data_IF_867787092841
#
_entry.id   IF_867787092841
#
_cell.length_a   1.000
_cell.length_b   1.000
_cell.length_c   1.000
_cell.angle_alpha   90.00
_cell.angle_beta   90.00
_cell.angle_gamma   90.00
#
_symmetry.space_group_name_H-M   'P 1'
#
loop_
_entity.id
_entity.type
_entity.pdbx_description
1 polymer ?
#
# COMPACT_ATOMS: atom_id res chain seq x y z
N UNK A 1 89.40 39.06 1.66
CA UNK A 1 89.53 37.59 1.60
C UNK A 1 88.47 36.90 3.38
N UNK A 2 88.02 38.19 4.02
CA UNK A 2 87.38 38.11 5.11
C UNK A 2 85.84 37.30 5.01
N UNK A 3 85.07 37.89 3.56
CA UNK A 3 83.95 37.43 3.00
C UNK A 3 83.71 36.42 2.15
N UNK A 4 85.20 35.69 1.98
CA UNK A 4 84.89 34.68 1.63
C UNK A 4 85.02 33.25 2.28
N UNK A 5 85.02 33.68 3.78
CA UNK A 5 85.10 32.78 4.61
C UNK A 5 83.85 33.23 6.03
N UNK A 6 83.29 33.97 5.56
CA UNK A 6 81.56 34.05 6.24
C UNK A 6 81.22 32.65 5.88
N UNK A 7 80.19 32.31 6.39
CA UNK A 7 79.42 31.77 6.75
C UNK A 7 78.42 32.11 5.80
N UNK A 8 78.03 31.32 4.87
CA UNK A 8 77.07 31.56 3.51
C UNK A 8 75.64 30.78 3.86
N UNK A 9 74.57 31.37 3.11
CA UNK A 9 73.40 30.50 3.53
C UNK A 9 73.17 29.27 2.48
N UNK A 10 72.53 28.61 2.82
CA UNK A 10 72.41 27.29 1.55
C UNK A 10 71.59 27.49 0.97
N UNK A 11 71.67 27.17 -0.18
CA UNK A 11 71.03 27.38 -1.71
C UNK A 11 69.58 27.24 -1.29
N UNK A 12 68.80 26.56 -0.67
CA UNK A 12 67.78 26.25 -0.66
C UNK A 12 67.01 27.25 0.37
N UNK A 13 68.59 28.06 1.39
CA UNK A 13 66.87 28.80 1.85
C UNK A 13 67.31 30.30 0.97
N UNK A 14 68.16 30.13 -0.46
CA UNK A 14 68.48 31.38 -1.19
C UNK A 14 67.09 31.43 -2.04
N UNK A 15 66.75 30.16 -2.61
CA UNK A 15 66.07 29.70 -3.49
C UNK A 15 64.27 29.82 -2.88
N UNK A 16 63.96 29.75 -1.16
CA UNK A 16 62.92 29.44 -1.00
C UNK A 16 62.99 31.33 -0.38
N UNK A 17 63.88 31.90 -0.20
CA UNK A 17 63.84 33.20 -0.37
C UNK A 17 63.16 34.04 -1.81
N UNK A 18 63.87 33.43 -2.66
CA UNK A 18 63.81 34.28 -4.19
C UNK A 18 62.52 33.85 -4.25
N UNK A 19 61.82 32.60 -4.32
CA UNK A 19 60.32 32.12 -4.45
C UNK A 19 59.21 32.76 -3.45
N UNK A 20 59.40 33.86 -2.20
CA UNK A 20 58.99 34.62 -1.57
C UNK A 20 58.69 36.22 -2.29
N UNK A 21 59.78 36.52 -3.05
CA UNK A 21 59.98 37.24 -3.29
C UNK A 21 59.35 37.83 -4.92
N UNK A 22 59.77 36.69 -6.25
CA UNK A 22 59.40 36.51 -7.27
C UNK A 22 59.64 35.77 -7.38
N UNK A 23 58.38 34.77 -8.27
CA UNK A 23 58.24 33.29 -8.29
C UNK A 23 59.82 33.34 -9.89
N UNK A 24 59.54 34.07 -9.97
CA UNK A 24 60.59 34.19 -11.40
C UNK A 24 61.92 33.41 -11.13
N UNK A 25 62.12 33.92 -9.88
CA UNK A 25 63.68 33.83 -9.38
C UNK A 25 64.52 34.37 -10.31
N UNK A 26 64.55 36.02 -11.12
CA UNK A 26 65.41 36.28 -11.58
C UNK A 26 66.64 36.64 -11.44
N UNK A 27 67.18 37.07 -10.23
CA UNK A 27 68.49 36.98 -8.98
C UNK A 27 69.34 35.85 -8.77
N UNK A 28 68.23 34.34 -9.22
CA UNK A 28 69.04 33.43 -8.59
C UNK A 28 70.51 32.91 -9.24
N UNK A 29 70.40 32.97 -10.28
CA UNK A 29 72.07 32.93 -11.00
C UNK A 29 73.24 33.92 -10.33
N UNK A 30 73.05 34.67 -9.98
CA UNK A 30 73.81 35.67 -9.38
C UNK A 30 74.07 35.56 -7.61
N UNK A 31 72.92 35.23 -7.16
CA UNK A 31 73.00 34.64 -6.09
C UNK A 31 73.68 33.30 -5.44
N UNK A 32 73.23 32.42 -6.37
CA UNK A 32 73.85 30.80 -6.11
C UNK A 32 75.63 31.23 -6.38
N UNK A 33 75.95 32.17 -7.47
CA UNK A 33 77.49 32.31 -8.03
C UNK A 33 77.85 33.01 -6.58
N UNK A 34 77.19 33.89 -6.26
CA UNK A 34 77.71 34.26 -4.77
C UNK A 34 78.11 33.64 -3.56
N UNK A 35 77.32 32.36 -3.53
CA UNK A 35 77.42 31.20 -2.32
C UNK A 35 78.74 30.09 -3.20
N UNK A 36 78.92 30.43 -4.00
CA UNK A 36 80.26 29.90 -5.11
C UNK A 36 79.26 28.29 -5.59
N UNK A 37 78.66 28.18 -6.19
CA UNK A 37 77.81 27.52 -6.64
C UNK A 37 78.35 27.94 -8.43
N UNK A 38 78.81 26.57 -9.05
CA UNK A 38 79.44 26.92 -10.16
C UNK A 38 78.62 27.10 -11.71
N UNK A 39 78.50 27.85 -12.41
CA UNK A 39 77.26 28.78 -12.94
C UNK A 39 76.76 27.37 -14.09
N UNK A 40 77.45 26.03 -14.68
CA UNK A 40 76.77 25.26 -15.08
C UNK A 40 76.31 24.24 -14.59
N UNK A 41 76.02 24.38 -13.05
CA UNK A 41 74.78 24.03 -12.33
C UNK A 41 73.69 24.40 -12.12
N UNK A 42 73.20 25.93 -12.65
CA UNK A 42 72.50 26.81 -12.15
C UNK A 42 71.17 26.51 -12.57
N UNK A 43 71.03 25.44 -13.55
CA UNK A 43 70.01 25.43 -14.13
C UNK A 43 69.34 24.19 -13.56
N UNK A 44 69.89 23.43 -12.65
CA UNK A 44 69.52 22.49 -11.77
C UNK A 44 68.70 23.10 -10.67
N UNK A 45 69.35 24.11 -10.23
CA UNK A 45 68.30 24.71 -9.08
C UNK A 45 67.30 25.43 -9.38
N UNK A 46 67.16 25.98 -10.49
CA UNK A 46 66.57 26.80 -11.03
C UNK A 46 64.90 25.51 -11.56
N UNK A 47 65.61 24.40 -11.81
CA UNK A 47 64.52 23.62 -11.96
C UNK A 47 63.83 22.81 -10.94
N UNK A 48 64.87 22.74 -10.19
CA UNK A 48 64.68 21.82 -8.69
C UNK A 48 63.64 22.92 -7.72
N UNK A 49 63.65 24.08 -7.87
CA UNK A 49 63.28 24.93 -6.93
C UNK A 49 61.57 25.09 -7.47
N UNK A 50 60.74 24.53 -8.36
CA UNK A 50 59.78 24.69 -9.06
C UNK A 50 59.23 23.04 -8.43
N UNK A 51 58.27 23.06 -7.15
CA UNK A 51 57.84 21.94 -6.84
C UNK A 51 56.62 21.04 -7.62
N UNK A 52 57.17 19.68 -7.84
CA UNK A 52 56.23 18.72 -8.45
C UNK A 52 54.97 18.42 -7.31
N UNK A 53 53.94 18.05 -7.14
CA UNK A 53 53.07 17.76 -6.43
C UNK A 53 53.21 16.00 -6.18
N UNK A 54 53.20 15.27 -4.95
CA UNK A 54 53.50 14.20 -5.07
C UNK A 54 52.50 13.35 -5.37
N UNK A 55 53.25 11.76 -6.02
CA UNK A 55 52.73 11.00 -6.93
C UNK A 55 50.96 10.91 -6.92
N UNK A 56 50.91 10.70 -5.07
CA UNK A 56 49.64 10.38 -4.45
C UNK A 56 48.52 11.41 -5.14
N UNK A 57 49.25 12.83 -4.82
CA UNK A 57 48.37 14.09 -5.20
C UNK A 57 47.70 13.99 -6.55
N UNK A 58 48.65 13.73 -7.53
CA UNK A 58 48.80 13.85 -9.09
C UNK A 58 47.58 12.73 -9.20
N UNK A 59 47.70 11.55 -8.91
CA UNK A 59 46.51 10.47 -8.98
C UNK A 59 45.50 10.97 -8.57
N UNK A 60 45.01 11.81 -7.26
CA UNK A 60 43.78 12.11 -6.56
C UNK A 60 43.33 12.88 -7.74
N UNK A 61 44.24 13.85 -8.52
CA UNK A 61 43.90 15.15 -9.10
C UNK A 61 43.40 14.58 -10.52
N UNK A 62 43.62 13.39 -11.08
CA UNK A 62 43.26 12.61 -12.04
C UNK A 62 42.15 11.97 -11.99
N UNK A 63 42.17 11.08 -10.50
CA UNK A 63 40.69 10.56 -10.07
C UNK A 63 39.51 10.89 -9.81
N UNK A 64 40.04 12.37 -9.67
CA UNK A 64 38.83 14.11 -9.35
C UNK A 64 38.87 14.86 -10.79
N UNK A 65 39.37 14.35 -11.82
CA UNK A 65 39.01 14.65 -13.23
C UNK A 65 39.32 16.37 -13.57
N UNK A 66 40.90 16.48 -12.41
CA UNK A 66 41.18 18.04 -12.43
C UNK A 66 41.73 17.92 -13.75
N UNK A 67 42.24 16.95 -14.72
CA UNK A 67 42.89 17.35 -15.91
C UNK A 67 42.12 16.87 -16.71
N UNK A 68 40.82 17.04 -16.67
CA UNK A 68 39.96 17.02 -18.02
C UNK A 68 39.07 18.00 -18.19
N UNK A 69 39.24 19.43 -18.90
CA UNK A 69 38.48 20.35 -18.65
C UNK A 69 37.37 20.40 -18.52
N UNK A 70 36.90 19.56 -19.75
CA UNK A 70 35.44 19.73 -20.30
C UNK A 70 34.52 19.20 -18.79
N UNK A 71 35.46 17.71 -18.26
CA UNK A 71 34.89 17.33 -17.24
C UNK A 71 34.56 18.30 -15.84
N UNK A 72 35.69 18.90 -15.64
CA UNK A 72 36.39 20.38 -14.43
C UNK A 72 35.43 20.76 -14.71
N UNK A 73 35.19 21.46 -15.40
CA UNK A 73 34.22 22.74 -15.85
C UNK A 73 32.66 22.40 -15.33
N UNK A 74 31.88 21.35 -16.46
CA UNK A 74 31.06 20.74 -15.78
C UNK A 74 30.62 20.70 -14.72
N UNK A 75 31.33 20.65 -13.38
CA UNK A 75 31.23 20.24 -12.18
C UNK A 75 31.93 21.46 -11.50
N UNK A 76 32.01 22.74 -12.08
CA UNK A 76 32.41 24.15 -11.46
C UNK A 76 33.32 23.67 -10.51
N UNK A 77 34.90 22.73 -10.80
CA UNK A 77 35.64 21.96 -10.05
C UNK A 77 36.69 23.64 -9.89
N UNK A 78 36.52 24.21 -10.53
CA UNK A 78 37.98 25.79 -10.60
C UNK A 78 36.86 26.83 -10.12
N UNK A 79 35.84 26.96 -9.74
CA UNK A 79 35.18 27.84 -9.06
C UNK A 79 35.56 27.80 -7.53
N UNK A 80 35.16 29.43 -7.47
CA UNK A 80 35.83 30.31 -6.22
C UNK A 80 37.15 30.10 -5.51
N UNK A 81 38.05 29.48 -6.80
CA UNK A 81 39.68 29.31 -6.67
C UNK A 81 40.04 30.55 -6.30
N UNK A 82 40.98 30.85 -4.98
CA UNK A 82 41.26 32.71 -4.18
C UNK A 82 42.44 32.53 -4.42
N UNK A 83 42.45 33.94 -4.90
CA UNK A 83 43.37 34.30 -5.35
C UNK A 83 44.97 34.33 -4.56
N UNK A 84 44.38 34.29 -3.50
CA UNK A 84 45.64 34.19 -2.44
C UNK A 84 46.23 32.59 -2.33
N UNK A 85 45.58 31.76 -2.24
CA UNK A 85 46.04 31.00 -3.03
C UNK A 85 47.12 30.23 -3.78
N UNK A 86 47.09 31.15 -5.08
CA UNK A 86 47.96 31.20 -5.87
C UNK A 86 49.26 32.31 -5.72
N UNK A 87 49.26 32.90 -5.00
CA UNK A 87 50.12 33.93 -4.12
C UNK A 87 51.13 32.81 -2.84
N UNK A 88 50.02 32.39 -2.55
CA UNK A 88 50.95 31.49 -1.51
C UNK A 88 51.70 30.37 -1.88
N UNK A 89 51.23 29.56 -3.18
CA UNK A 89 51.20 28.37 -2.95
C UNK A 89 52.63 28.86 -4.29
N UNK A 90 52.83 29.78 -5.08
CA UNK A 90 53.86 30.42 -5.52
C UNK A 90 54.99 30.48 -4.88
N UNK A 91 54.90 31.04 -3.47
CA UNK A 91 55.79 31.19 -2.61
C UNK A 91 56.62 29.92 -1.79
N UNK A 92 56.05 28.66 -2.24
CA UNK A 92 56.61 27.70 -2.18
C UNK A 92 56.80 27.11 -3.12
N UNK A 93 57.03 27.47 -4.12
CA UNK A 93 57.58 27.09 -5.51
C UNK A 93 56.35 26.24 -6.51
N UNK A 94 55.03 26.49 -5.98
CA UNK A 94 54.34 25.59 -6.97
C UNK A 94 53.26 26.58 -7.47
N UNK A 95 53.49 26.01 -8.62
CA UNK A 95 53.03 27.02 -9.65
C UNK A 95 51.19 27.41 -10.03
N UNK A 96 50.97 28.65 -10.41
CA UNK A 96 49.37 28.76 -10.52
C UNK A 96 48.90 27.13 -11.02
N UNK A 97 49.41 26.58 -12.24
CA UNK A 97 48.74 25.88 -12.35
C UNK A 97 48.44 24.44 -11.55
N UNK A 98 49.56 24.13 -10.79
CA UNK A 98 49.34 22.98 -9.77
C UNK A 98 48.49 23.15 -8.76
N UNK A 99 48.24 24.97 -8.61
CA UNK A 99 47.54 25.23 -6.99
C UNK A 99 46.01 25.32 -7.46
N UNK A 100 45.56 25.78 -8.33
CA UNK A 100 44.24 25.51 -9.40
C UNK A 100 43.87 24.06 -9.31
N UNK A 101 44.65 22.91 -9.96
CA UNK A 101 44.51 21.27 -9.38
C UNK A 101 44.21 20.74 -8.15
N UNK A 102 45.00 21.26 -7.51
CA UNK A 102 45.25 20.89 -5.76
C UNK A 102 43.36 21.62 -5.51
N UNK A 103 42.67 22.56 -5.72
CA UNK A 103 41.84 23.22 -5.60
C UNK A 103 40.85 22.40 -6.59
N UNK A 104 40.93 22.21 -8.02
CA UNK A 104 39.82 21.45 -8.62
C UNK A 104 39.77 19.85 -7.36
N UNK A 105 40.60 19.36 -6.92
CA UNK A 105 40.32 18.20 -6.48
C UNK A 105 40.02 17.97 -5.09
N UNK A 106 40.21 19.33 -4.90
CA UNK A 106 39.54 19.39 -2.54
C UNK A 106 38.11 19.06 -2.60
N UNK A 107 37.56 19.34 -3.38
CA UNK A 107 35.60 19.10 -2.87
C UNK A 107 35.57 17.96 -2.46
N UNK A 108 34.56 17.98 -1.47
CA UNK A 108 34.19 16.89 -0.87
C UNK A 108 32.67 16.66 -1.51
N UNK A 109 33.28 15.25 -2.28
CA UNK A 109 31.90 14.88 -3.29
C UNK A 109 30.56 14.34 -2.70
N UNK A 110 29.86 14.25 -2.76
CA UNK A 110 28.53 13.17 -2.35
C UNK A 110 28.91 11.77 -2.53
N UNK A 111 28.10 11.24 -1.62
CA UNK A 111 28.63 9.87 -1.12
C UNK A 111 27.84 9.30 -2.27
N UNK A 112 27.97 7.53 -2.07
CA UNK A 112 27.41 6.94 -3.37
C UNK A 112 25.95 6.71 -3.24
N UNK A 113 25.20 6.65 -1.60
CA UNK A 113 24.22 6.37 -1.21
C UNK A 113 23.32 7.45 -1.20
N UNK A 114 24.01 9.14 -1.50
CA UNK A 114 23.33 10.68 -2.14
C UNK A 114 23.21 10.37 -3.32
N UNK A 115 24.46 9.95 -3.98
CA UNK A 115 24.18 9.76 -5.38
C UNK A 115 22.72 8.50 -5.58
N UNK A 116 22.56 7.65 -5.20
CA UNK A 116 21.45 6.30 -5.85
C UNK A 116 19.97 7.38 -5.33
N UNK A 117 19.73 8.36 -3.91
CA UNK A 117 18.82 8.87 -3.93
C UNK A 117 18.55 9.99 -4.87
N UNK A 118 19.58 10.28 -5.61
CA UNK A 118 19.67 11.71 -6.58
C UNK A 118 19.12 10.92 -8.08
N UNK A 119 19.60 9.95 -8.08
CA UNK A 119 18.84 8.98 -9.68
C UNK A 119 17.61 8.48 -8.91
N UNK A 120 17.22 7.83 -7.77
CA UNK A 120 15.91 7.59 -8.12
C UNK A 120 14.78 8.76 -7.95
N UNK A 121 15.50 10.05 -7.64
CA UNK A 121 14.08 10.95 -7.69
C UNK A 121 14.37 11.70 -9.01
N UNK A 122 14.96 11.15 -10.07
CA UNK A 122 15.38 11.54 -11.59
C UNK A 122 16.10 12.82 -11.24
N UNK A 123 17.00 13.56 -10.82
CA UNK A 123 17.61 14.58 -10.33
C UNK A 123 18.70 14.53 -11.15
N UNK A 124 19.48 12.98 -11.46
CA UNK A 124 20.67 13.08 -11.94
C UNK A 124 20.74 11.21 -13.48
N UNK A 125 20.86 11.45 -14.03
CA UNK A 125 21.21 10.05 -14.81
C UNK A 125 21.71 8.73 -14.35
N UNK A 126 21.64 7.83 -14.78
CA UNK A 126 22.91 7.15 -14.87
C UNK A 126 24.51 7.10 -15.55
N UNK A 127 24.36 7.88 -15.82
CA UNK A 127 25.40 8.23 -16.56
C UNK A 127 26.25 9.36 -15.92
N UNK A 128 25.84 10.27 -15.14
CA UNK A 128 26.00 11.22 -13.83
C UNK A 128 26.18 10.46 -12.64
N UNK A 129 25.89 9.01 -12.48
CA UNK A 129 25.89 8.12 -11.42
C UNK A 129 26.93 7.63 -11.74
N UNK A 130 27.42 6.86 -12.72
CA UNK A 130 28.48 6.30 -12.82
C UNK A 130 30.01 7.38 -12.84
N UNK A 131 30.14 8.62 -13.65
CA UNK A 131 30.64 9.77 -13.59
C UNK A 131 31.04 9.90 -12.17
N UNK A 132 29.93 10.02 -10.83
CA UNK A 132 30.18 10.38 -9.66
C UNK A 132 31.06 9.12 -8.93
N UNK A 133 30.65 8.11 -9.24
CA UNK A 133 31.34 6.66 -8.80
C UNK A 133 32.51 6.75 -9.24
N UNK A 134 32.74 7.11 -10.16
CA UNK A 134 34.30 7.22 -10.94
C UNK A 134 35.01 7.87 -9.88
N UNK A 135 34.65 9.15 -9.65
CA UNK A 135 35.36 10.98 -8.93
C UNK A 135 35.06 10.16 -7.33
N UNK A 136 34.34 9.11 -6.99
CA UNK A 136 34.67 8.65 -5.48
C UNK A 136 35.63 7.40 -5.65
N UNK A 137 36.28 6.99 -6.63
CA UNK A 137 37.69 5.90 -6.77
C UNK A 137 36.80 4.80 -6.51
N UNK A 138 35.76 4.26 -7.37
CA UNK A 138 34.94 2.97 -7.43
C UNK A 138 35.61 2.41 -8.29
N UNK A 139 36.20 1.47 -8.14
CA UNK A 139 36.80 0.82 -9.39
C UNK A 139 35.52 0.25 -10.58
N UNK A 140 36.00 0.53 -11.76
CA UNK A 140 34.62 0.33 -13.23
C UNK A 140 33.89 -1.13 -12.42
N UNK A 141 34.83 -2.48 -12.50
CA UNK A 141 34.20 -3.32 -12.39
C UNK A 141 32.84 -3.42 -11.14
N UNK A 142 32.99 -2.58 -10.20
CA UNK A 142 31.99 -2.63 -8.85
C UNK A 142 30.84 -1.31 -9.13
N UNK A 143 30.79 -0.49 -10.02
CA UNK A 143 30.10 1.22 -10.53
C UNK A 143 28.72 0.13 -10.65
N UNK A 144 28.59 -0.66 -11.59
CA UNK A 144 27.21 -1.13 -12.40
C UNK A 144 26.49 -2.29 -11.09
N UNK A 145 27.46 -2.66 -10.58
CA UNK A 145 27.01 -4.01 -9.17
C UNK A 145 26.52 -3.17 -8.44
N UNK A 146 27.04 -1.75 -7.93
CA UNK A 146 26.76 -0.67 -6.57
C UNK A 146 25.70 -0.02 -7.14
N UNK A 147 25.24 0.63 -8.45
CA UNK A 147 24.20 0.96 -9.39
C UNK A 147 22.64 0.24 -8.95
N UNK A 148 23.52 -1.56 -9.03
CA UNK A 148 22.14 -2.35 -9.11
C UNK A 148 21.37 -2.70 -7.64
N UNK A 149 22.43 -2.58 -6.72
CA UNK A 149 21.66 -2.40 -5.38
C UNK A 149 21.63 -1.13 -4.80
N UNK A 150 21.63 0.18 -5.58
CA UNK A 150 20.81 0.81 -5.33
C UNK A 150 18.96 1.09 -4.91
N UNK A 151 18.36 0.01 -6.14
CA UNK A 151 16.98 -0.28 -5.88
C UNK A 151 16.45 -1.04 -4.85
N UNK A 152 15.51 -0.42 -4.45
CA UNK A 152 14.58 -1.85 -3.54
C UNK A 152 14.43 -2.93 -3.98
N UNK A 153 14.69 -3.61 -3.48
CA UNK A 153 13.67 -5.12 -3.41
C UNK A 153 12.53 -5.23 -2.89
N UNK A 154 11.52 -6.17 -3.92
CA UNK A 154 10.19 -6.39 -3.51
C UNK A 154 9.92 -6.53 -2.18
N UNK A 155 8.78 -5.97 -0.93
CA UNK A 155 9.02 -5.99 0.28
C UNK A 155 8.52 -7.88 0.11
N UNK A 156 9.04 -8.55 1.40
CA UNK A 156 8.14 -10.07 1.50
C UNK A 156 6.45 -9.68 1.90
N UNK A 157 6.05 -9.13 2.24
CA UNK A 157 4.59 -8.82 2.09
C UNK A 157 4.32 -8.72 0.42
N UNK A 158 4.92 -7.64 -0.24
CA UNK A 158 4.32 -7.42 -1.49
C UNK A 158 4.54 -8.59 -2.50
N UNK A 159 5.36 -9.41 -2.04
CA UNK A 159 5.82 -10.71 -2.66
C UNK A 159 4.42 -11.42 -2.30
N UNK A 160 4.30 -11.88 -1.48
CA UNK A 160 3.01 -12.28 -1.07
C UNK A 160 2.10 -11.94 -2.04
N UNK A 161 1.50 -10.92 -2.12
CA UNK A 161 0.23 -10.14 -2.59
C UNK A 161 0.47 -9.97 -3.76
N UNK A 162 1.63 -10.00 -4.22
CA UNK A 162 1.65 -10.49 -5.99
C UNK A 162 1.69 -11.87 -6.84
N UNK A 163 2.04 -12.64 -5.53
CA UNK A 163 1.74 -14.26 -5.71
C UNK A 163 0.27 -14.26 -5.58
N UNK A 164 -0.02 -13.54 -4.93
CA UNK A 164 -1.67 -14.21 -4.49
C UNK A 164 -3.14 -13.30 -5.82
N UNK A 165 -2.01 -12.41 -5.76
CA UNK A 165 -2.82 -11.53 -6.98
C UNK A 165 -2.40 -12.13 -8.73
N UNK A 166 -1.52 -13.33 -8.87
CA UNK A 166 -1.55 -13.53 -9.47
C UNK A 166 -0.33 -12.76 -10.66
N UNK A 167 0.63 -11.63 -10.08
CA UNK A 167 1.47 -11.11 -10.30
C UNK A 167 2.91 -11.54 -10.92
N UNK A 168 3.03 -12.66 -9.58
CA UNK A 168 4.59 -13.41 -9.68
C UNK A 168 4.15 -14.89 -9.80
N UNK A 169 5.15 -15.50 -10.27
CA UNK A 169 5.47 -16.73 -10.78
C UNK A 169 5.66 -17.91 -9.28
N UNK A 170 5.54 -18.85 -9.38
CA UNK A 170 6.26 -19.52 -7.77
C UNK A 170 7.99 -19.43 -7.89
N UNK A 171 8.38 -19.36 -9.00
CA UNK A 171 9.70 -19.24 -9.05
C UNK A 171 10.22 -17.79 -9.33
N UNK A 172 9.76 -16.87 -9.30
CA UNK A 172 10.18 -15.34 -9.37
C UNK A 172 9.76 -14.91 -7.68
N UNK A 173 9.11 -15.72 -7.02
CA UNK A 173 8.73 -15.84 -5.34
C UNK A 173 10.06 -16.12 -4.52
N UNK A 174 10.43 -17.49 -5.26
CA UNK A 174 11.54 -17.85 -4.41
C UNK A 174 13.22 -16.94 -5.09
N UNK A 175 13.12 -16.57 -6.01
CA UNK A 175 14.42 -15.72 -6.52
C UNK A 175 14.20 -14.04 -5.66
N UNK A 176 12.95 -13.89 -5.16
CA UNK A 176 12.64 -12.54 -4.61
C UNK A 176 12.94 -12.77 -3.08
N UNK A 177 12.89 -14.24 -2.31
CA UNK A 177 12.96 -14.45 -1.24
C UNK A 177 14.99 -14.61 -0.90
N UNK A 178 15.70 -14.87 -2.34
CA UNK A 178 17.05 -15.10 -2.91
C UNK A 178 17.77 -13.74 -2.33
N UNK A 179 17.19 -12.95 -3.12
CA UNK A 179 17.39 -11.41 -2.88
C UNK A 179 17.12 -10.57 -1.57
N UNK A 180 16.39 -10.87 -0.77
CA UNK A 180 16.90 -10.52 0.53
C UNK A 180 17.72 -11.19 1.56
N UNK A 181 18.53 -12.19 1.13
CA UNK A 181 19.15 -13.21 1.66
C UNK A 181 19.20 -14.06 2.40
N UNK A 182 17.74 -14.79 1.73
CA UNK A 182 17.48 -15.65 2.49
C UNK A 182 18.71 -17.18 1.73
N UNK A 183 19.24 -18.12 2.68
CA UNK A 183 19.06 -19.42 2.14
C UNK A 183 18.55 -20.24 1.17
N UNK A 184 19.01 -21.15 0.37
CA UNK A 184 18.04 -21.67 -0.55
C UNK A 184 17.03 -22.50 -0.24
N UNK A 185 17.31 -22.93 0.75
CA UNK A 185 16.13 -23.97 2.32
C UNK A 185 15.45 -23.35 2.53
N UNK A 186 15.76 -22.08 3.12
CA UNK A 186 14.87 -20.82 3.73
C UNK A 186 14.19 -20.17 2.66
N UNK A 187 14.49 -20.02 1.55
CA UNK A 187 14.12 -19.23 0.54
C UNK A 187 12.98 -19.88 -0.41
N UNK A 188 13.11 -21.65 -0.35
CA UNK A 188 12.47 -22.94 -0.71
C UNK A 188 11.00 -22.62 0.16
N UNK A 189 11.13 -22.74 1.80
CA UNK A 189 10.40 -22.91 2.68
C UNK A 189 9.68 -21.39 2.75
N UNK A 190 9.86 -20.54 2.38
CA UNK A 190 9.03 -18.79 2.54
C UNK A 190 8.22 -19.28 1.50
N UNK A 191 9.07 -19.74 -0.04
CA UNK A 191 7.71 -19.67 -0.96
C UNK A 191 6.62 -21.00 -1.00
N UNK A 192 7.11 -22.18 -0.28
CA UNK A 192 5.90 -23.03 0.13
C UNK A 192 5.46 -22.25 1.07
N UNK A 193 5.14 -21.85 1.72
CA UNK A 193 4.46 -20.91 3.09
C UNK A 193 4.14 -19.90 1.89
N UNK A 194 4.33 -19.02 0.96
CA UNK A 194 3.16 -18.02 0.26
C UNK A 194 2.94 -19.26 -0.20
N UNK A 195 2.89 -19.91 -1.09
CA UNK A 195 2.05 -20.67 -1.89
C UNK A 195 0.93 -20.82 -0.75
N UNK A 196 1.06 -21.80 0.28
CA UNK A 196 -0.02 -22.21 0.78
C UNK A 196 -0.70 -21.43 1.49
N UNK A 197 -0.14 -19.58 2.07
CA UNK A 197 -1.16 -18.74 2.45
C UNK A 197 -2.06 -18.19 1.27
N UNK A 198 -1.60 -17.99 0.08
CA UNK A 198 -2.11 -17.69 -1.63
C UNK A 198 -3.04 -18.31 -2.00
N UNK A 199 -3.02 -19.67 -1.47
CA UNK A 199 -3.94 -20.50 -1.99
C UNK A 199 -5.46 -20.27 -1.15
N UNK A 200 -6.46 -19.95 -1.76
CA UNK A 200 -8.07 -19.85 -1.39
C UNK A 200 -8.09 -20.94 0.07
N UNK A 201 -8.78 -20.56 0.63
CA UNK A 201 -9.15 -20.83 2.15
C UNK A 201 -10.59 -22.17 0.71
N UNK A 202 -10.41 -23.14 0.16
CA UNK A 202 -11.34 -23.58 0.62
C UNK A 202 -12.63 -23.43 1.12
N UNK A 203 -13.90 -22.67 -0.05
CA UNK A 203 -15.14 -22.30 0.64
C UNK A 203 -15.72 -23.45 2.21
N UNK A 204 -14.91 -22.63 3.05
CA UNK A 204 -14.76 -24.00 4.33
C UNK A 204 -16.04 -23.56 4.61
N UNK A 205 -16.81 -24.73 4.52
CA UNK A 205 -18.42 -24.96 5.04
C UNK A 205 -17.95 -24.90 6.12
N UNK A 206 -18.31 -23.42 6.65
CA UNK A 206 -18.80 -23.58 8.16
C UNK A 206 -19.47 -23.81 8.92
N UNK A 207 -19.69 -24.23 10.34
CA UNK A 207 -20.12 -24.98 11.34
C UNK A 207 -22.32 -24.10 10.74
N UNK A 208 -22.18 -22.57 10.57
CA UNK A 208 -23.17 -22.25 10.24
C UNK A 208 -23.88 -22.74 8.75
N UNK A 209 -22.91 -23.20 7.84
CA UNK A 209 -23.30 -23.62 6.53
C UNK A 209 -23.65 -25.59 6.65
N UNK A 210 -23.24 -26.13 7.62
CA UNK A 210 -23.37 -27.23 7.73
C UNK A 210 -25.16 -27.16 8.77
N UNK A 211 -25.04 -26.89 9.78
CA UNK A 211 -26.28 -26.81 10.58
C UNK A 211 -27.42 -26.45 9.28
N UNK A 212 -27.10 -25.09 8.80
CA UNK A 212 -28.38 -24.42 7.69
C UNK A 212 -28.99 -25.66 6.78
N UNK A 213 -27.66 -26.51 5.84
CA UNK A 213 -28.04 -27.31 5.30
C UNK A 213 -28.93 -28.67 6.03
N UNK A 214 -28.77 -28.91 7.24
CA UNK A 214 -29.21 -30.19 8.21
C UNK A 214 -30.51 -29.31 8.52
N UNK A 215 -31.09 -27.91 8.54
CA UNK A 215 -31.78 -27.19 8.85
C UNK A 215 -32.49 -27.21 7.48
N UNK A 216 -32.08 -26.84 6.42
CA UNK A 216 -32.96 -27.27 5.29
C UNK A 216 -33.47 -28.93 4.31
N UNK A 217 -32.79 -29.81 5.29
CA UNK A 217 -32.50 -31.40 4.76
C UNK A 217 -32.26 -31.64 3.45
N UNK A 218 -30.76 -30.44 3.53
CA UNK A 218 -30.45 -31.04 2.32
C UNK A 218 -28.99 -32.16 2.73
N UNK A 219 -29.09 -32.49 3.85
CA UNK A 219 -28.17 -33.48 4.78
C UNK A 219 -28.86 -33.97 5.95
N UNK A 220 -28.17 -35.03 6.48
CA UNK A 220 -29.18 -35.79 7.32
C UNK A 220 -28.25 -35.58 8.53
N UNK A 221 -28.86 -36.08 9.86
CA UNK A 221 -28.09 -36.06 10.95
C UNK A 221 -27.02 -36.50 11.09
N UNK A 222 -26.56 -37.91 10.66
CA UNK A 222 -25.43 -38.68 10.75
C UNK A 222 -24.42 -37.71 9.73
N UNK A 223 -24.43 -37.32 8.74
CA UNK A 223 -23.88 -36.71 7.81
C UNK A 223 -23.29 -35.14 8.09
N UNK A 224 -24.80 -34.59 8.75
CA UNK A 224 -24.43 -33.33 9.86
C UNK A 224 -22.97 -33.66 10.93
N UNK A 225 -23.38 -34.59 11.46
CA UNK A 225 -22.58 -34.73 12.78
C UNK A 225 -20.89 -35.20 11.98
N UNK A 226 -20.80 -35.77 11.11
CA UNK A 226 -19.44 -36.76 10.53
C UNK A 226 -19.00 -34.96 10.06
N UNK A 227 -19.58 -34.47 9.19
CA UNK A 227 -19.23 -32.69 8.95
C UNK A 227 -18.45 -32.05 10.16
N UNK A 228 -19.42 -32.15 10.64
CA UNK A 228 -19.09 -31.54 12.42
C UNK A 228 -17.86 -32.00 12.89
N UNK A 229 -17.47 -32.98 12.93
CA UNK A 229 -16.68 -34.16 13.51
C UNK A 229 -15.52 -33.58 12.87
N UNK A 230 -15.57 -33.82 11.41
CA UNK A 230 -14.01 -33.57 10.65
C UNK A 230 -13.97 -31.85 10.88
N UNK A 231 -14.24 -31.08 11.34
CA UNK A 231 -14.17 -29.72 11.68
C UNK A 231 -13.74 -29.24 13.37
N UNK A 232 -13.34 -30.55 13.93
CA UNK A 232 -13.00 -31.25 15.33
C UNK A 232 -13.82 -30.48 16.54
N UNK A 233 -14.94 -30.50 16.28
CA UNK A 233 -16.06 -30.38 17.23
C UNK A 233 -16.27 -31.44 18.47
N UNK A 234 -16.26 -31.34 19.15
CA UNK A 234 -16.24 -33.02 20.29
C UNK A 234 -17.81 -33.33 20.38
N UNK A 235 -17.96 -35.17 20.58
CA UNK A 235 -19.30 -35.02 20.44
C UNK A 235 -20.99 -34.50 21.21
N UNK A 236 -20.12 -33.84 22.58
CA UNK A 236 -21.31 -33.29 23.07
C UNK A 236 -21.87 -32.22 22.64
N UNK A 237 -21.10 -31.23 22.12
CA UNK A 237 -21.02 -30.09 21.26
C UNK A 237 -21.88 -30.28 19.79
N UNK A 238 -21.62 -31.58 19.32
CA UNK A 238 -22.67 -31.81 17.79
C UNK A 238 -23.55 -32.52 18.51
N UNK A 239 -24.36 -32.99 19.68
CA UNK A 239 -25.39 -33.32 19.89
C UNK A 239 -26.30 -32.89 19.94
N UNK A 240 -26.17 -31.41 20.89
CA UNK A 240 -26.66 -30.48 21.41
C UNK A 240 -26.82 -29.31 20.52
N UNK A 241 -25.71 -29.17 18.90
CA UNK A 241 -26.09 -28.27 18.35
C UNK A 241 -27.07 -28.84 17.45
N UNK A 242 -27.13 -30.05 17.00
CA UNK A 242 -27.89 -30.83 16.09
C UNK A 242 -29.47 -30.79 16.68
N UNK A 243 -29.63 -31.29 17.82
CA UNK A 243 -30.78 -30.97 18.71
C UNK A 243 -31.68 -30.39 18.62
N UNK A 244 -30.37 -28.95 18.36
CA UNK A 244 -31.04 -27.45 18.88
C UNK A 244 -31.73 -26.81 17.86
N UNK A 245 -31.04 -27.44 16.56
CA UNK A 245 -31.82 -27.16 14.84
C UNK A 245 -32.86 -28.23 14.87
N UNK A 246 -33.15 -29.33 15.15
CA UNK A 246 -34.48 -30.15 15.59
C UNK A 246 -35.16 -29.54 16.38
N UNK A 247 -35.64 -28.85 17.77
CA UNK A 247 -36.66 -28.23 18.64
C UNK A 247 -36.86 -26.92 17.53
N UNK A 248 -35.57 -26.17 16.93
CA UNK A 248 -36.05 -24.56 16.32
C UNK A 248 -36.90 -25.29 14.43
N UNK A 249 -36.99 -26.50 14.10
CA UNK A 249 -38.10 -27.29 13.47
C UNK A 249 -38.86 -27.30 13.63
N UNK A 250 -39.39 -27.92 14.75
CA UNK A 250 -40.42 -28.38 15.53
C UNK A 250 -41.45 -27.38 15.63
N UNK A 251 -40.76 -25.73 16.51
CA UNK A 251 -40.90 -24.71 16.77
C UNK A 251 -41.82 -24.05 15.47
N UNK A 252 -41.00 -23.80 14.09
CA UNK A 252 -40.98 -23.40 13.08
C UNK A 252 -42.26 -24.28 12.40
N UNK A 253 -42.35 -25.58 12.09
CA UNK A 253 -43.73 -26.52 12.26
C UNK A 253 -45.12 -26.09 12.69
N UNK A 254 -44.83 -25.74 14.04
CA UNK A 254 -46.27 -25.16 14.81
C UNK A 254 -46.62 -24.40 14.61
N UNK A 255 -45.41 -23.14 14.38
CA UNK A 255 -45.85 -21.33 13.82
C UNK A 255 -46.71 -21.96 12.72
N UNK A 256 -46.04 -22.21 11.67
CA UNK A 256 -46.62 -22.26 10.11
C UNK A 256 -48.14 -22.59 10.03
N UNK A 257 -48.42 -24.04 11.06
CA UNK A 257 -49.59 -24.67 11.20
C UNK A 257 -50.41 -23.48 11.94
N UNK A 258 -50.17 -22.73 13.00
CA UNK A 258 -50.78 -21.57 13.85
C UNK A 258 -51.44 -20.14 12.92
N UNK A 259 -50.25 -20.32 12.23
CA UNK A 259 -50.67 -19.28 10.84
C UNK A 259 -51.57 -19.71 9.89
N UNK A 260 -51.69 -21.00 9.54
CA UNK A 260 -52.80 -21.23 8.70
C UNK A 260 -54.33 -21.62 9.54
N UNK A 261 -54.01 -21.60 10.54
CA UNK A 261 -55.39 -21.91 11.29
C UNK A 261 -55.91 -20.38 11.45
N UNK A 262 -55.25 -19.26 11.69
CA UNK A 262 -55.23 -17.96 11.76
C UNK A 262 -56.02 -17.67 10.46
N UNK A 263 -55.55 -17.88 9.50
CA UNK A 263 -55.77 -17.48 8.25
C UNK A 263 -57.57 -18.04 7.94
N UNK A 264 -57.78 -19.33 8.11
CA UNK A 264 -58.74 -20.24 8.07
C UNK A 264 -59.78 -19.01 8.73
N UNK A 265 -59.22 -19.23 10.40
CA UNK A 265 -60.33 -18.21 10.84
C UNK A 265 -60.47 -16.88 10.62
N UNK A 266 -59.56 -16.02 9.93
CA UNK A 266 -60.30 -14.73 9.76
C UNK A 266 -60.81 -14.62 8.26
N UNK A 267 -60.50 -15.82 7.54
CA UNK A 267 -62.02 -16.31 6.48
C UNK A 267 -63.02 -16.74 6.35
N UNK A 268 -63.54 -17.22 7.54
CA UNK A 268 -64.62 -17.38 8.36
C UNK A 268 -65.09 -18.90 7.84
N UNK A 269 -64.09 -19.25 7.31
CA UNK A 269 -63.68 -20.92 7.33
C UNK A 269 -64.24 -21.81 8.35
N UNK A 270 -63.25 -21.07 9.63
CA UNK A 270 -63.35 -21.71 10.81
C UNK A 270 -64.10 -20.76 11.85
N UNK A 271 -65.21 -21.52 12.37
CA UNK A 271 -65.64 -20.90 13.66
C UNK A 271 -64.73 -20.98 14.75
N UNK A 272 -65.23 -20.00 15.74
CA UNK A 272 -64.24 -19.45 16.99
C UNK A 272 -64.35 -21.39 17.92
N UNK A 273 -65.03 -22.20 17.37
CA UNK A 273 -65.01 -23.69 18.31
C UNK A 273 -64.08 -24.35 17.53
N UNK A 274 -64.32 -24.52 16.09
CA UNK A 274 -63.23 -25.25 15.37
C UNK A 274 -62.11 -25.17 15.91
N UNK A 275 -61.57 -23.26 15.27
CA UNK A 275 -60.42 -22.79 15.08
C UNK A 275 -59.58 -23.10 16.90
N UNK A 276 -60.04 -23.27 17.90
CA UNK A 276 -59.94 -23.79 19.43
C UNK A 276 -59.64 -25.39 18.84
N UNK A 277 -60.54 -26.46 18.40
CA UNK A 277 -60.54 -27.47 18.56
C UNK A 277 -58.80 -27.84 17.56
N UNK A 278 -58.68 -27.37 16.47
CA UNK A 278 -57.63 -27.24 15.74
C UNK A 278 -56.51 -26.87 16.27
N UNK A 279 -56.09 -25.78 17.10
CA UNK A 279 -54.76 -25.31 18.01
C UNK A 279 -54.78 -26.76 18.72
N UNK A 280 -55.92 -26.74 19.58
CA UNK A 280 -55.76 -27.90 20.90
C UNK A 280 -54.52 -28.88 20.24
N UNK A 281 -55.37 -29.53 19.34
CA UNK A 281 -54.58 -30.50 18.46
C UNK A 281 -52.74 -30.26 18.09
N UNK A 282 -52.32 -29.08 18.55
CA UNK A 282 -51.53 -28.60 18.38
C UNK A 282 -50.29 -28.92 19.65
N UNK A 283 -50.92 -29.78 21.05
CA UNK A 283 -50.77 -29.57 22.06
C UNK A 283 -50.17 -27.98 22.44
N UNK A 284 -50.91 -27.12 22.10
CA UNK A 284 -50.79 -25.81 23.03
C UNK A 284 -51.59 -25.79 24.22
N UNK A 285 -50.96 -25.24 25.45
CA UNK A 285 -51.53 -24.81 26.44
C UNK A 285 -53.02 -24.30 26.30
N UNK A 286 -53.98 -24.14 27.21
CA UNK A 286 -55.24 -24.14 26.88
C UNK A 286 -55.01 -22.28 26.92
N UNK A 287 -54.49 -21.46 28.12
CA UNK A 287 -54.26 -19.91 28.20
C UNK A 287 -53.48 -19.38 26.35
N UNK A 288 -52.58 -20.09 26.12
CA UNK A 288 -52.29 -19.66 24.81
C UNK A 288 -53.20 -19.52 23.71
N UNK A 289 -53.67 -20.85 23.37
CA UNK A 289 -54.73 -20.70 22.46
C UNK A 289 -55.79 -20.02 22.83
N UNK A 290 -56.19 -19.13 24.03
CA UNK A 290 -57.16 -18.37 24.48
C UNK A 290 -56.95 -16.61 24.17
N UNK A 291 -55.09 -16.21 24.66
CA UNK A 291 -54.43 -15.30 23.72
C UNK A 291 -54.92 -15.33 22.46
N UNK A 292 -54.40 -16.52 21.80
CA UNK A 292 -54.80 -16.32 20.05
C UNK A 292 -55.71 -16.37 19.57
N UNK A 293 -56.71 -16.49 20.06
CA UNK A 293 -58.34 -16.66 20.01
C UNK A 293 -58.84 -14.99 19.89
N UNK A 294 -58.35 -14.26 21.71
CA UNK A 294 -58.61 -12.72 21.43
C UNK A 294 -57.96 -12.19 20.47
N UNK A 295 -56.61 -12.28 20.64
CA UNK A 295 -55.92 -11.43 19.33
C UNK A 295 -56.71 -11.51 17.92
N UNK A 296 -57.00 -12.61 17.19
CA UNK A 296 -57.51 -12.84 15.95
C UNK A 296 -59.22 -12.51 16.26
N UNK A 297 -59.65 -12.37 17.05
CA UNK A 297 -61.33 -11.42 17.48
C UNK A 297 -60.89 -10.45 16.94
N UNK A 298 -60.42 -9.84 17.56
CA UNK A 298 -60.32 -8.10 16.97
C UNK A 298 -59.52 -8.36 15.78
N UNK A 299 -58.64 -8.92 15.23
CA UNK A 299 -58.40 -9.10 13.67
C UNK A 299 -59.61 -9.18 13.03
N UNK A 300 -60.07 -9.99 13.23
CA UNK A 300 -61.93 -9.95 12.35
C UNK A 300 -62.47 -9.08 12.95
N UNK A 301 -62.95 -8.43 13.81
CA UNK A 301 -63.59 -7.37 14.11
C UNK A 301 -63.52 -6.03 13.63
N UNK A 302 -62.38 -6.15 13.38
CA UNK A 302 -61.96 -4.60 12.18
C UNK A 302 -61.87 -4.87 10.92
N UNK A 303 -62.53 -6.01 10.45
CA UNK A 303 -62.74 -6.00 8.71
C UNK A 303 -63.61 -5.43 8.67
N UNK A 304 -63.53 -4.33 8.23
CA UNK A 304 -64.81 -3.69 7.10
C UNK A 304 -65.51 -4.43 6.57
N UNK A 305 -66.34 -4.22 6.70
CA UNK A 305 -67.81 -4.91 5.70
C UNK A 305 -67.37 -5.06 4.22
N UNK A 306 -67.63 -6.05 3.33
CA UNK A 306 -67.66 -5.46 2.05
C UNK A 306 -68.35 -4.85 1.49
N UNK A 307 -68.10 -3.87 0.99
CA UNK A 307 -68.81 -2.88 0.28
C UNK A 307 -69.16 -3.04 -1.31
N UNK A 308 -70.38 -2.83 -1.89
CA UNK A 308 -70.56 -3.03 -3.39
C UNK A 308 -69.40 -1.80 -3.52
N UNK A 309 -68.84 -2.00 -5.04
CA UNK A 309 -68.22 -0.89 -5.58
C UNK A 309 -69.21 0.21 -5.98
N UNK A 310 -68.74 1.41 -6.10
CA UNK A 310 -69.56 2.72 -6.59
C UNK A 310 -70.44 2.31 -8.12
N UNK A 311 -69.53 1.70 -8.95
CA UNK A 311 -70.54 1.10 -10.46
C UNK A 311 -71.23 0.50 -10.12
N UNK A 312 -71.31 -1.06 -9.08
CA UNK A 312 -72.13 -1.92 -8.81
C UNK A 312 -72.84 -0.98 -7.81
N UNK A 313 -72.91 -0.46 -7.03
CA UNK A 313 -74.33 0.45 -6.54
C UNK A 313 -74.91 0.97 -7.23
N UNK A 314 -74.01 1.78 -7.80
CA UNK A 314 -75.01 2.75 -9.08
C UNK A 314 -75.66 1.72 -10.19
N UNK A 315 -75.17 0.65 -10.97
CA UNK A 315 -76.06 -0.41 -11.36
C UNK A 315 -77.44 -1.03 -10.61
N UNK A 316 -76.51 -1.21 -9.42
CA UNK A 316 -78.07 -1.68 -8.69
C UNK A 316 -79.20 -0.75 -7.75
N UNK A 317 -78.97 0.64 -7.97
CA UNK A 317 -79.87 1.28 -8.35
C UNK A 317 -80.93 1.63 -9.10
N UNK A 318 -79.86 2.26 -10.30
CA UNK A 318 -80.08 1.82 -12.00
C UNK A 318 -81.90 0.58 -12.41
N UNK A 319 -81.06 -0.75 -12.16
CA UNK A 319 -81.47 -1.79 -12.25
C UNK A 319 -82.52 -1.63 -11.02
N UNK A 320 -82.83 -1.00 -10.55
CA UNK A 320 -83.85 -1.10 -9.34
C UNK A 320 -83.91 -2.42 -8.06
N UNK A 321 -83.02 -3.12 -8.07
CA UNK A 321 -82.72 -3.96 -6.55
C UNK A 321 -82.29 -3.93 -6.25
N UNK A 322 -81.81 -2.04 -5.61
CA UNK A 322 -82.17 -1.82 -4.57
C UNK A 322 -82.50 -0.47 -4.50
N UNK A 323 -83.24 0.26 -3.53
CA UNK A 323 -83.65 1.39 -3.36
C UNK A 323 -82.25 2.53 -3.40
N UNK A 324 -83.03 3.78 -3.80
CA UNK A 324 -82.05 5.12 -4.20
C UNK A 324 -81.58 5.44 -2.32
N UNK A 325 -82.36 5.65 -1.15
CA UNK A 325 -81.93 5.41 -0.04
C UNK A 325 -80.90 4.33 0.55
N UNK A 326 -80.88 3.21 -0.02
CA UNK A 326 -80.05 1.83 0.40
C UNK A 326 -78.69 2.30 -0.32
N UNK A 327 -78.67 2.55 -1.67
CA UNK A 327 -77.57 3.14 -2.27
C UNK A 327 -76.39 4.21 -1.25
N UNK A 328 -77.49 5.24 -1.15
CA UNK A 328 -77.51 6.24 -0.80
C UNK A 328 -76.59 6.17 1.26
N UNK A 329 -76.97 5.11 1.46
CA UNK A 329 -76.21 4.71 2.77
C UNK A 329 -74.83 3.76 2.19
N UNK A 330 -74.84 2.98 1.20
CA UNK A 330 -73.61 2.52 0.88
C UNK A 330 -72.81 3.43 0.27
N UNK A 331 -72.85 3.82 -0.39
CA UNK A 331 -72.19 5.21 -0.91
C UNK A 331 -71.28 5.85 0.04
N UNK A 332 -72.22 6.52 1.26
CA UNK A 332 -71.50 7.27 2.44
C UNK A 332 -70.74 5.97 3.51
N UNK A 333 -71.01 4.98 3.17
CA UNK A 333 -70.40 3.84 4.10
C UNK A 333 -69.01 3.77 3.13
N UNK A 334 -68.90 3.50 1.90
CA UNK A 334 -67.64 3.69 0.58
C UNK A 334 -67.08 4.85 1.29
N UNK A 335 -67.27 5.86 1.84
CA UNK A 335 -66.55 7.28 1.53
C UNK A 335 -66.86 8.65 1.26
N UNK A 336 -67.96 8.78 0.15
CA UNK A 336 -68.59 9.79 -0.50
C UNK A 336 -69.11 10.52 0.61
N UNK A 337 -68.67 12.43 0.24
CA UNK A 337 -69.75 13.15 1.12
C UNK A 337 -70.74 13.07 0.26
N UNK A 338 -71.65 14.21 0.50
CA UNK A 338 -73.12 14.59 0.15
C UNK A 338 -73.33 14.92 -1.28
N UNK A 339 -72.27 15.81 -1.77
CA UNK A 339 -71.85 16.48 -2.65
C UNK A 339 -71.35 15.24 -4.20
N UNK A 340 -70.75 14.46 -4.04
CA UNK A 340 -70.21 13.57 -4.34
C UNK A 340 -71.83 12.30 -4.78
N UNK A 341 -72.11 12.46 -3.17
CA UNK A 341 -73.25 11.11 -3.38
C UNK A 341 -74.55 11.86 -4.86
N UNK A 342 -74.90 13.04 -4.61
CA UNK A 342 -76.15 13.95 -5.24
C UNK A 342 -75.86 13.92 -6.81
N UNK A 343 -74.79 13.88 -7.18
CA UNK A 343 -74.11 13.76 -8.43
C UNK A 343 -74.40 12.76 -9.09
N UNK A 344 -73.84 11.71 -8.48
CA UNK A 344 -74.25 10.03 -8.58
C UNK A 344 -75.18 9.92 -8.64
N UNK A 345 -76.71 10.36 -7.94
CA UNK A 345 -78.07 9.93 -7.90
C UNK A 345 -78.57 10.70 -9.01
N UNK A 346 -78.26 12.17 -9.72
CA UNK A 346 -78.45 12.20 -10.85
C UNK A 346 -78.03 11.83 -12.31
N UNK A 347 -76.95 10.97 -12.18
CA UNK A 347 -76.22 10.31 -12.92
C UNK A 347 -77.10 9.27 -13.05
N UNK A 348 -78.02 8.73 -12.15
CA UNK A 348 -78.78 6.95 -13.03
C UNK A 348 -80.22 7.48 -12.77
N UNK A 349 -80.89 8.51 -12.79
CA UNK A 349 -81.86 9.19 -13.06
C UNK A 349 -82.15 9.49 -15.01
#
# INVERSE_FOLDING_TARGET
>A
YLDAILTKPASTDIIAYGLRQDFRLPDLDRDLQKIGIHPKYTHLYKELAYQIPPVADIITMAVREAFTPEIAARFGQYQDYPKPLEEWAEKKGLSKEWSERYWAAHWSLPSASQGFEMLHRGIITHSDLDMLLRALDVMPFWRDKLTGIAYRRLTRVDVRRMYKAGVLTREEVYEAYLQHGYTDENAKRMTEFTVQWAMPKEASITRSDILTAYKSRMIDRATASDLLEDMGEEYFHRDFMLTAVDYKKGLELTENKIKGIRNLYKKRVYDANKTRDELLKLDLPADEVNDLMEQWYYEVKDEVPRLWTTAQTLSFIKDELITKERGIIELTTIGYDTEHIDVYMRSIE
#
